data_IF_082052968955
#
_entry.id   IF_082052968955
#
_cell.length_a   1.000
_cell.length_b   1.000
_cell.length_c   1.000
_cell.angle_alpha   90.00
_cell.angle_beta   90.00
_cell.angle_gamma   90.00
#
_symmetry.space_group_name_H-M   'P 1'
#
loop_
_entity.id
_entity.type
_entity.pdbx_description
1 polymer ?
#
# COMPACT_ATOMS: atom_id res chain seq x y z
N UNK A 1 -27.45 -4.66 14.59
CA UNK A 1 -28.71 -3.93 15.13
C UNK A 1 -28.94 -2.38 14.58
N UNK A 2 -27.74 -1.92 14.46
CA UNK A 2 -27.68 -0.29 14.07
C UNK A 2 -27.68 -0.14 12.32
N UNK A 3 -27.12 -0.35 11.96
CA UNK A 3 -26.99 -0.62 10.58
C UNK A 3 -28.69 -1.08 9.79
N UNK A 4 -29.17 -2.19 10.39
CA UNK A 4 -30.25 -2.87 10.31
C UNK A 4 -31.57 -1.74 10.47
N UNK A 5 -31.75 -0.96 11.57
CA UNK A 5 -32.30 0.10 11.74
C UNK A 5 -32.17 1.36 10.88
N UNK A 6 -31.08 1.60 10.27
CA UNK A 6 -30.44 2.51 9.56
C UNK A 6 -30.98 2.14 7.82
N UNK A 7 -31.02 0.97 7.61
CA UNK A 7 -31.46 0.54 6.45
C UNK A 7 -33.40 0.49 6.28
N UNK A 8 -33.51 0.01 7.26
CA UNK A 8 -35.43 0.04 7.63
C UNK A 8 -35.68 1.60 7.39
N UNK A 9 -34.68 2.30 7.84
CA UNK A 9 -35.74 3.89 7.53
C UNK A 9 -35.29 4.47 6.00
N UNK A 10 -34.34 3.98 5.65
CA UNK A 10 -34.62 4.29 4.19
C UNK A 10 -35.14 3.56 2.84
N UNK A 11 -36.07 2.44 3.67
CA UNK A 11 -36.77 1.73 2.78
C UNK A 11 -36.14 0.81 2.70
N UNK A 12 -34.52 0.25 2.52
CA UNK A 12 -34.14 -0.69 2.32
C UNK A 12 -34.53 -1.84 3.29
N UNK A 13 -34.73 -3.24 2.68
CA UNK A 13 -33.98 -4.61 3.64
C UNK A 13 -33.18 -4.52 5.13
N UNK A 14 -33.85 -5.17 5.94
CA UNK A 14 -32.86 -4.42 7.37
C UNK A 14 -31.87 -5.81 7.00
N UNK A 15 -32.14 -6.86 6.34
CA UNK A 15 -30.65 -8.62 5.73
C UNK A 15 -30.23 -7.91 4.97
N UNK A 16 -29.79 -6.24 4.41
CA UNK A 16 -28.64 -6.41 3.21
C UNK A 16 -27.35 -6.32 4.00
N UNK A 17 -27.28 -6.13 5.78
CA UNK A 17 -25.80 -6.09 6.31
C UNK A 17 -26.37 -7.37 7.49
N UNK A 18 -25.25 -8.84 7.17
CA UNK A 18 -25.49 -9.26 8.47
C UNK A 18 -24.08 -9.22 8.89
N UNK A 19 -24.57 -9.79 10.23
CA UNK A 19 -23.53 -10.47 11.25
C UNK A 19 -23.17 -11.65 11.53
N UNK A 20 -22.06 -12.63 11.32
CA UNK A 20 -22.05 -13.85 11.02
C UNK A 20 -21.59 -14.14 12.78
N UNK A 21 -22.69 -14.99 13.24
CA UNK A 21 -22.53 -15.13 14.91
C UNK A 21 -21.49 -15.95 15.33
N UNK A 22 -21.01 -16.66 14.28
CA UNK A 22 -19.55 -17.67 14.70
C UNK A 22 -18.80 -16.58 14.69
N UNK A 23 -17.22 -16.77 15.61
CA UNK A 23 -16.65 -15.99 15.86
C UNK A 23 -14.82 -17.23 15.50
N UNK A 24 -15.50 -18.22 15.94
CA UNK A 24 -14.70 -19.41 15.70
C UNK A 24 -13.74 -19.32 14.25
N UNK A 25 -12.34 -19.93 14.60
CA UNK A 25 -11.70 -20.53 13.18
C UNK A 25 -12.93 -21.20 12.28
N UNK A 26 -13.87 -21.84 12.71
CA UNK A 26 -14.41 -22.63 11.75
C UNK A 26 -15.76 -22.34 11.40
N UNK A 27 -16.15 -20.98 11.71
CA UNK A 27 -16.88 -20.00 11.23
C UNK A 27 -16.03 -19.84 9.89
N UNK A 28 -15.16 -19.01 10.11
CA UNK A 28 -14.47 -18.30 8.99
C UNK A 28 -13.90 -19.38 8.20
N UNK A 29 -13.64 -20.41 8.34
CA UNK A 29 -13.32 -21.74 7.53
C UNK A 29 -14.35 -21.79 6.58
N UNK A 30 -15.63 -22.26 7.45
CA UNK A 30 -17.32 -22.53 6.54
C UNK A 30 -17.41 -21.47 5.94
N UNK A 31 -16.96 -20.22 5.84
CA UNK A 31 -16.98 -18.85 4.74
C UNK A 31 -16.66 -18.86 3.95
N UNK A 32 -15.00 -19.15 4.00
CA UNK A 32 -14.36 -19.25 2.64
C UNK A 32 -14.28 -20.19 1.95
N UNK A 33 -15.46 -21.43 2.28
CA UNK A 33 -15.91 -22.50 1.31
C UNK A 33 -17.40 -22.82 1.10
N UNK A 34 -17.71 -21.51 1.24
CA UNK A 34 -19.73 -21.60 1.02
C UNK A 34 -19.64 -20.96 -0.31
N UNK A 35 -19.20 -21.78 -1.07
CA UNK A 35 -19.53 -21.48 -2.90
C UNK A 35 -21.21 -21.49 -3.12
N UNK A 36 -21.61 -20.61 -3.55
CA UNK A 36 -23.39 -20.59 -3.92
C UNK A 36 -23.51 -20.00 -3.22
N UNK A 37 -23.09 -19.70 -1.66
CA UNK A 37 -23.74 -18.77 -0.81
C UNK A 37 -23.01 -17.11 -0.76
N UNK A 38 -21.69 -17.29 -0.93
CA UNK A 38 -21.26 -16.25 -1.08
C UNK A 38 -20.23 -16.10 -2.13
N UNK A 39 -20.28 -14.57 -2.93
CA UNK A 39 -19.87 -14.46 -4.52
C UNK A 39 -18.03 -13.86 -4.44
N UNK A 40 -17.85 -13.56 -3.35
CA UNK A 40 -16.87 -12.40 -2.99
C UNK A 40 -16.24 -12.57 -1.41
N UNK A 41 -14.62 -12.84 -0.82
CA UNK A 41 -14.10 -12.68 0.31
C UNK A 41 -13.41 -11.43 0.30
N UNK A 42 -13.53 -10.53 1.28
CA UNK A 42 -12.39 -9.97 1.30
C UNK A 42 -12.15 -10.06 2.90
N UNK A 43 -10.89 -11.03 3.21
CA UNK A 43 -10.36 -10.87 4.44
C UNK A 43 -9.71 -9.36 5.50
N UNK A 44 -9.92 -9.57 6.24
CA UNK A 44 -9.69 -8.03 6.87
C UNK A 44 -8.81 -8.74 8.30
N UNK A 45 -6.91 -8.51 8.45
CA UNK A 45 -6.80 -9.30 9.24
C UNK A 45 -5.83 -9.32 9.42
N UNK A 46 -4.73 -10.25 10.12
CA UNK A 46 -2.99 -10.27 10.34
C UNK A 46 -3.06 -11.41 8.91
N UNK A 47 -1.51 -11.74 8.59
CA UNK A 47 -1.10 -12.07 7.26
C UNK A 47 -1.39 -14.05 6.98
N UNK A 48 -1.77 -14.17 8.93
CA UNK A 48 -1.70 -15.57 8.91
C UNK A 48 -3.21 -15.71 8.36
N UNK A 49 -4.45 -14.92 8.57
CA UNK A 49 -5.57 -14.86 7.88
C UNK A 49 -5.82 -14.84 6.54
N UNK A 50 -4.79 -14.11 6.11
CA UNK A 50 -4.69 -14.15 4.34
C UNK A 50 -4.38 -14.90 3.67
N UNK A 51 -3.16 -15.44 4.46
CA UNK A 51 -2.51 -17.03 3.96
C UNK A 51 -3.40 -17.61 3.90
N UNK A 52 -4.34 -18.31 5.04
CA UNK A 52 -5.45 -19.18 5.52
C UNK A 52 -6.69 -18.93 4.02
N UNK A 53 -7.20 -17.79 3.75
CA UNK A 53 -7.79 -17.58 2.57
C UNK A 53 -7.08 -17.81 1.25
N UNK A 54 -5.77 -17.59 0.99
CA UNK A 54 -5.30 -17.54 -0.58
C UNK A 54 -5.53 -19.16 -0.31
N UNK A 55 -5.17 -20.28 0.60
CA UNK A 55 -4.40 -21.76 0.39
C UNK A 55 -5.73 -22.56 0.55
N UNK A 56 -6.58 -21.68 1.00
CA UNK A 56 -8.05 -22.63 1.43
C UNK A 56 -9.19 -22.78 1.14
N UNK A 57 -9.31 -21.17 0.82
CA UNK A 57 -10.59 -20.39 0.33
C UNK A 57 -10.92 -21.18 -1.62
N UNK A 58 -12.41 -21.54 -1.77
CA UNK A 58 -13.04 -21.80 -2.33
C UNK A 58 -14.06 -20.88 -3.71
N UNK A 59 -13.97 -19.79 -2.70
CA UNK A 59 -14.89 -18.35 -2.90
C UNK A 59 -13.71 -17.75 -3.20
N UNK A 60 -14.19 -16.94 -4.17
CA UNK A 60 -13.13 -15.74 -4.90
C UNK A 60 -12.67 -14.84 -4.06
N UNK A 61 -11.49 -14.81 -3.58
CA UNK A 61 -11.15 -13.42 -2.69
C UNK A 61 -9.99 -12.26 -2.96
N UNK A 62 -10.38 -11.23 -2.39
CA UNK A 62 -9.20 -9.91 -2.60
C UNK A 62 -9.00 -9.35 -1.90
N UNK A 63 -7.36 -9.70 -1.34
CA UNK A 63 -6.89 -9.97 -0.50
C UNK A 63 -6.10 -8.36 -0.08
N UNK A 64 -6.50 -7.60 1.06
CA UNK A 64 -5.84 -6.54 1.74
C UNK A 64 -4.42 -6.68 1.97
N UNK A 65 -3.23 -6.73 1.55
CA UNK A 65 -2.25 -7.19 1.67
C UNK A 65 -1.18 -5.75 3.20
N UNK A 66 0.11 -6.69 3.22
CA UNK A 66 0.47 -5.61 4.32
C UNK A 66 1.35 -4.21 3.22
N UNK A 67 1.89 -3.55 3.70
CA UNK A 67 2.48 -2.53 2.93
C UNK A 67 4.23 -2.41 3.45
N UNK A 68 5.19 -2.78 2.38
CA UNK A 68 6.25 -1.87 2.64
C UNK A 68 6.47 -1.19 1.44
N UNK A 69 6.23 -0.19 1.76
CA UNK A 69 6.27 0.87 0.65
C UNK A 69 7.36 1.78 0.39
N UNK A 70 8.01 1.97 -0.43
CA UNK A 70 9.24 2.64 -0.82
C UNK A 70 8.78 4.07 -1.13
N UNK A 71 10.00 5.17 -0.94
CA UNK A 71 10.08 6.00 -1.26
C UNK A 71 12.03 6.05 -1.90
N UNK A 72 11.84 6.41 -3.22
CA UNK A 72 13.48 6.66 -3.54
C UNK A 72 13.24 8.01 -3.90
N UNK A 73 14.91 8.32 -3.16
CA UNK A 73 15.27 10.01 -3.73
C UNK A 73 16.37 10.13 -5.15
N UNK A 74 15.96 10.33 -6.12
CA UNK A 74 16.79 10.11 -7.31
C UNK A 74 17.80 11.28 -7.12
N UNK A 75 19.10 11.30 -7.70
CA UNK A 75 20.51 12.22 -7.94
C UNK A 75 19.77 13.83 -7.79
N UNK A 76 18.94 13.92 -9.09
CA UNK A 76 18.39 15.11 -9.24
C UNK A 76 17.06 15.95 -8.60
N UNK A 77 16.74 15.16 -7.20
CA UNK A 77 15.97 15.50 -6.08
C UNK A 77 15.78 16.66 -5.80
N UNK A 78 14.63 17.37 -5.99
CA UNK A 78 14.75 18.43 -5.19
C UNK A 78 14.92 18.14 -3.53
N UNK A 79 15.55 17.89 -2.51
CA UNK A 79 16.17 17.75 -1.37
C UNK A 79 14.69 18.01 -0.62
N UNK A 80 13.96 19.63 -0.29
CA UNK A 80 13.32 19.92 0.99
C UNK A 80 12.21 19.09 0.43
N UNK A 81 11.74 19.47 -0.89
CA UNK A 81 10.34 18.34 -1.37
C UNK A 81 10.62 16.92 -0.77
N UNK A 82 12.18 16.66 -1.13
CA UNK A 82 11.88 14.80 -0.41
C UNK A 82 12.18 14.89 0.87
N UNK A 83 12.66 15.82 1.58
CA UNK A 83 12.27 15.88 2.66
C UNK A 83 11.00 16.02 4.03
N UNK A 84 10.30 16.46 3.06
CA UNK A 84 8.40 17.14 3.08
C UNK A 84 7.70 15.78 2.94
N UNK A 85 7.88 15.13 1.82
CA UNK A 85 7.29 13.85 1.23
C UNK A 85 7.62 12.66 2.19
N UNK A 86 9.06 12.05 3.11
CA UNK A 86 9.72 11.50 3.49
C UNK A 86 8.73 11.89 5.19
N UNK A 87 8.97 12.94 5.67
CA UNK A 87 8.41 13.53 7.14
C UNK A 87 6.33 13.41 7.04
N UNK A 88 5.91 13.35 6.04
CA UNK A 88 4.64 13.01 5.77
C UNK A 88 4.29 11.70 5.43
N UNK A 89 5.02 10.65 4.46
CA UNK A 89 4.72 9.03 4.10
C UNK A 89 5.17 8.79 5.60
N UNK A 90 6.30 8.61 6.75
CA UNK A 90 6.07 8.26 7.70
C UNK A 90 5.50 8.44 8.72
N UNK A 91 5.59 10.22 8.57
CA UNK A 91 5.06 10.51 10.71
C UNK A 91 3.71 11.01 10.47
N UNK A 92 3.07 11.21 9.15
CA UNK A 92 1.73 11.30 9.45
C UNK A 92 0.53 10.12 10.14
N UNK A 93 1.04 8.78 10.22
CA UNK A 93 0.22 8.49 10.18
C UNK A 93 0.98 7.01 10.05
N UNK A 94 1.85 6.38 11.17
CA UNK A 94 2.48 5.09 10.35
C UNK A 94 2.62 3.68 10.52
N UNK A 95 1.04 3.77 11.50
CA UNK A 95 0.35 2.39 11.23
C UNK A 95 -0.32 1.83 10.34
N UNK A 96 -0.20 2.81 9.64
CA UNK A 96 -1.12 2.23 8.11
C UNK A 96 -0.44 1.48 7.17
N UNK A 97 -1.23 0.84 6.06
CA UNK A 97 -0.44 0.02 5.05
C UNK A 97 0.59 0.97 3.80
N UNK A 98 -0.10 2.23 3.48
CA UNK A 98 0.86 2.96 3.05
C UNK A 98 2.01 4.10 3.63
N UNK A 99 2.06 4.08 4.66
CA UNK A 99 3.53 4.76 5.03
C UNK A 99 4.45 3.74 4.67
N UNK A 100 5.59 4.68 4.50
CA UNK A 100 6.75 4.77 3.98
C UNK A 100 7.34 3.52 5.00
N UNK A 101 7.68 2.76 4.79
CA UNK A 101 8.50 1.87 5.59
C UNK A 101 10.49 1.66 5.13
N UNK A 102 10.51 1.73 4.07
CA UNK A 102 12.09 2.27 3.23
C UNK A 102 12.00 3.32 2.54
N UNK A 103 13.26 3.80 3.03
CA UNK A 103 13.74 4.95 2.21
C UNK A 103 15.35 4.40 1.28
N UNK A 104 15.03 4.64 0.04
CA UNK A 104 16.59 4.55 -0.77
C UNK A 104 16.91 5.76 -1.41
N UNK A 105 18.13 6.13 -1.38
CA UNK A 105 18.68 7.12 -1.63
C UNK A 105 19.82 7.28 -2.92
N UNK A 106 19.55 7.67 -3.89
CA UNK A 106 20.80 7.35 -4.79
C UNK A 106 21.86 7.98 -4.16
N UNK A 107 23.42 7.36 -4.41
CA UNK A 107 24.54 7.43 -3.93
C UNK A 107 25.20 8.58 -4.20
N UNK A 108 24.70 9.69 -5.01
CA UNK A 108 25.50 11.02 -5.25
C UNK A 108 24.42 12.03 -4.49
N UNK A 109 23.07 11.69 -4.43
CA UNK A 109 22.58 12.74 -3.29
C UNK A 109 22.35 11.99 -1.37
N UNK A 110 23.10 11.25 -1.51
CA UNK A 110 23.12 10.38 0.10
C UNK A 110 23.85 11.49 0.89
N UNK A 111 24.96 11.66 0.67
CA UNK A 111 25.78 12.68 1.69
C UNK A 111 25.27 13.85 2.04
N UNK A 112 24.64 14.56 1.42
CA UNK A 112 23.49 15.39 1.33
C UNK A 112 22.62 15.85 2.12
N UNK A 113 21.13 14.84 1.44
CA UNK A 113 19.87 14.15 1.83
C UNK A 113 20.06 13.61 3.45
N UNK A 114 20.66 12.46 3.62
CA UNK A 114 20.86 11.39 5.01
C UNK A 114 20.71 12.73 6.32
N UNK A 115 21.93 13.68 6.82
CA UNK A 115 21.68 14.20 7.37
C UNK A 115 21.17 15.57 7.74
N UNK A 116 20.30 15.79 6.57
CA UNK A 116 19.24 16.42 6.55
C UNK A 116 18.14 16.22 7.25
N UNK A 117 17.63 14.39 6.68
CA UNK A 117 16.59 13.75 6.96
C UNK A 117 16.91 13.29 8.60
N UNK A 118 17.91 12.90 9.06
CA UNK A 118 18.29 12.44 10.42
C UNK A 118 18.27 13.61 11.16
N UNK A 119 18.29 15.36 11.03
CA UNK A 119 17.88 16.00 11.76
C UNK A 119 16.41 16.69 11.51
N UNK A 120 15.96 16.80 10.41
CA UNK A 120 14.60 16.52 10.18
C UNK A 120 13.86 15.68 11.05
N UNK A 121 13.96 14.41 10.89
CA UNK A 121 13.26 12.71 11.72
C UNK A 121 13.71 12.44 13.27
N UNK A 122 14.91 12.93 13.55
CA UNK A 122 15.64 12.28 14.54
C UNK A 122 16.03 13.22 14.96
N UNK A 123 16.11 14.75 14.93
CA UNK A 123 16.50 15.52 15.96
C UNK A 123 15.68 15.64 17.00
N UNK A 124 16.10 16.77 17.88
CA UNK A 124 15.61 16.76 19.12
C UNK A 124 14.35 18.15 18.73
N UNK A 125 13.92 18.79 17.87
CA UNK A 125 12.88 19.38 16.95
C UNK A 125 12.13 18.19 16.54
N UNK A 126 12.14 16.92 16.09
CA UNK A 126 11.00 16.09 15.63
C UNK A 126 9.95 15.85 16.38
N UNK A 127 8.91 16.12 15.79
CA UNK A 127 7.18 16.03 16.39
C UNK A 127 7.58 14.63 16.94
N UNK A 128 7.49 13.39 16.11
CA UNK A 128 8.07 11.99 15.97
C UNK A 128 8.65 11.45 15.76
N UNK A 129 10.20 11.70 16.57
CA UNK A 129 11.27 11.19 16.49
C UNK A 129 11.20 9.56 15.81
N UNK A 130 11.79 9.63 14.74
CA UNK A 130 11.74 8.09 13.85
C UNK A 130 13.06 7.32 13.88
N UNK A 131 13.00 6.52 14.50
CA UNK A 131 14.35 5.58 14.40
C UNK A 131 15.19 4.75 12.93
N UNK A 132 16.11 5.35 12.50
CA UNK A 132 16.62 4.71 10.85
C UNK A 132 17.23 3.25 11.62
N UNK A 133 16.91 2.06 10.38
CA UNK A 133 17.43 1.33 10.16
C UNK A 133 18.25 1.11 8.37
N UNK A 134 19.81 1.33 9.14
CA UNK A 134 20.50 1.86 7.81
C UNK A 134 21.54 0.85 7.69
N UNK A 135 21.30 0.62 6.16
CA UNK A 135 22.39 -0.42 5.18
C UNK A 135 24.30 0.30 5.79
N UNK A 136 25.01 -0.79 5.53
CA UNK A 136 26.64 0.21 5.70
C UNK A 136 26.52 0.84 5.34
N UNK A 137 26.63 1.93 4.08
CA UNK A 137 26.84 2.86 2.91
C UNK A 137 25.91 3.85 4.30
N UNK A 138 24.83 4.25 4.02
CA UNK A 138 23.74 5.21 5.13
C UNK A 138 24.38 5.21 6.16
N UNK A 139 24.44 4.52 7.31
CA UNK A 139 25.00 4.14 8.37
C UNK A 139 26.48 4.53 8.31
N UNK A 140 27.35 4.52 7.59
CA UNK A 140 28.61 5.16 7.46
C UNK A 140 28.45 6.94 7.63
N UNK A 141 26.80 7.46 6.77
CA UNK A 141 27.28 8.30 6.09
C UNK A 141 26.90 9.47 7.62
N UNK A 142 26.09 8.40 8.25
CA UNK A 142 25.06 9.15 9.23
C UNK A 142 26.09 9.24 10.76
N UNK A 143 27.11 8.21 10.90
CA UNK A 143 27.98 7.93 11.64
C UNK A 143 27.06 7.26 13.00
N UNK A 144 26.38 6.36 12.15
CA UNK A 144 26.03 4.91 13.32
C UNK A 144 26.35 3.56 12.55
N UNK A 145 25.72 2.87 13.55
CA UNK A 145 26.04 1.34 13.15
C UNK A 145 24.87 0.75 12.28
N UNK A 146 25.69 -0.06 11.50
CA UNK A 146 24.22 -0.54 10.61
C UNK A 146 23.59 -1.59 10.90
N UNK A 147 21.79 -1.55 10.70
CA UNK A 147 21.45 -2.52 11.25
C UNK A 147 20.00 -2.62 10.25
N UNK A 148 20.14 -2.94 8.69
CA UNK A 148 19.53 -3.21 7.99
C UNK A 148 18.22 -3.51 8.06
N UNK A 149 16.89 -3.64 7.65
CA UNK A 149 15.70 -4.33 7.68
C UNK A 149 15.01 -3.91 6.41
N UNK A 150 14.57 -4.38 5.68
CA UNK A 150 14.06 -4.38 4.38
C UNK A 150 12.71 -4.93 4.06
N UNK A 151 12.53 -6.55 4.48
CA UNK A 151 11.63 -6.71 5.02
C UNK A 151 10.34 -7.01 5.86
N UNK A 152 10.00 -5.90 6.06
CA UNK A 152 9.45 -5.92 7.98
C UNK A 152 8.58 -4.70 7.51
N UNK A 153 7.32 -4.80 7.66
CA UNK A 153 6.37 -3.71 7.78
C UNK A 153 6.30 -3.52 9.15
N UNK A 154 6.62 -2.57 9.03
CA UNK A 154 7.24 -1.79 10.49
C UNK A 154 5.98 -1.37 11.82
N UNK A 155 5.14 -0.67 11.01
CA UNK A 155 3.77 0.23 11.16
C UNK A 155 4.12 1.07 12.82
N UNK A 156 5.12 1.55 12.83
CA UNK A 156 5.67 2.52 13.56
C UNK A 156 6.81 3.29 13.16
N UNK A 157 7.28 4.10 13.99
CA UNK A 157 8.33 5.46 13.37
C UNK A 157 9.72 4.91 13.53
N UNK A 158 9.34 3.71 12.60
CA UNK A 158 11.28 2.91 12.39
C UNK A 158 10.69 3.45 10.28
N UNK A 159 12.24 3.49 10.13
CA UNK A 159 12.38 3.65 8.85
C UNK A 159 13.62 2.77 8.40
N UNK A 160 13.25 2.04 7.48
CA UNK A 160 14.65 1.07 6.71
C UNK A 160 15.28 2.28 5.68
N UNK A 161 16.54 2.80 5.68
CA UNK A 161 17.52 3.13 4.82
C UNK A 161 18.39 2.26 4.31
N UNK A 162 18.66 2.40 2.62
CA UNK A 162 19.49 2.27 1.77
C UNK A 162 20.06 2.69 0.59
N UNK A 163 21.16 2.75 0.26
CA UNK A 163 22.14 3.69 -0.80
C UNK A 163 21.90 2.90 -2.01
N UNK A 164 21.73 3.18 -3.32
CA UNK A 164 21.60 2.91 -4.60
C UNK A 164 22.44 3.77 -5.42
N UNK A 165 22.75 2.98 -6.54
CA UNK A 165 23.51 3.44 -7.59
C UNK A 165 22.70 4.27 -8.41
N UNK A 166 21.67 3.86 -8.62
CA UNK A 166 20.54 4.41 -9.76
C UNK A 166 19.20 3.91 -9.88
N UNK A 167 18.31 4.56 -10.20
CA UNK A 167 16.56 4.27 -10.76
C UNK A 167 16.71 2.62 -10.78
N UNK A 168 17.62 2.10 -11.71
CA UNK A 168 17.52 0.53 -12.06
C UNK A 168 17.79 -0.11 -10.79
N UNK A 169 18.82 0.20 -9.79
CA UNK A 169 18.94 -0.11 -8.68
C UNK A 169 17.77 0.14 -7.54
N UNK A 170 17.10 0.98 -7.28
CA UNK A 170 15.88 1.15 -6.62
C UNK A 170 14.80 0.41 -7.32
N UNK A 171 14.68 0.60 -8.66
CA UNK A 171 13.74 -0.68 -9.13
C UNK A 171 13.56 -1.97 -8.94
N UNK A 172 15.32 -2.51 -8.76
CA UNK A 172 15.40 -4.04 -8.63
C UNK A 172 15.26 -4.39 -7.20
N UNK A 173 15.86 -3.45 -5.97
CA UNK A 173 15.59 -3.48 -4.59
C UNK A 173 14.31 -3.30 -4.37
N UNK A 174 13.15 -2.54 -4.68
CA UNK A 174 11.40 -2.52 -4.39
C UNK A 174 10.78 -3.48 -5.12
N UNK A 175 11.92 -4.32 -6.50
CA UNK A 175 11.31 -5.67 -6.67
C UNK A 175 11.33 -6.81 -5.89
N UNK A 176 12.16 -6.77 -5.02
CA UNK A 176 12.80 -7.79 -4.12
C UNK A 176 11.89 -7.96 -2.97
N UNK A 177 12.42 -6.35 -2.25
CA UNK A 177 11.57 -6.36 -0.98
C UNK A 177 10.29 -5.44 -1.05
N UNK A 178 9.70 -4.95 -2.00
CA UNK A 178 8.15 -4.34 -1.74
C UNK A 178 7.19 -5.71 -1.61
N UNK A 179 5.85 -5.05 -1.72
CA UNK A 179 4.90 -6.05 -1.36
C UNK A 179 4.03 -5.31 -2.06
N UNK A 180 4.63 -4.59 -3.35
CA UNK A 180 3.79 -4.33 -4.01
C UNK A 180 2.62 -2.90 -4.33
N UNK A 181 2.61 -2.41 -2.99
CA UNK A 181 2.02 -1.38 -2.60
C UNK A 181 1.54 -0.30 -3.30
N UNK A 182 2.57 0.47 -2.92
CA UNK A 182 2.91 2.03 -3.16
C UNK A 182 4.25 2.53 -3.02
N UNK A 183 4.70 2.82 -4.22
CA UNK A 183 6.15 3.36 -4.39
C UNK A 183 6.03 4.44 -4.80
N UNK A 184 7.06 5.09 -4.56
CA UNK A 184 7.59 6.90 -4.85
C UNK A 184 8.88 7.14 -5.17
N UNK A 185 8.93 8.05 -6.16
CA UNK A 185 10.17 8.43 -6.70
C UNK A 185 10.20 10.10 -6.25
N UNK A 186 11.08 11.01 -6.10
CA UNK A 186 11.22 12.19 -6.23
C UNK A 186 12.33 12.62 -6.83
N UNK A 187 12.31 13.16 -8.21
CA UNK A 187 13.38 13.48 -8.99
C UNK A 187 12.78 15.13 -9.80
N UNK A 188 13.64 15.09 -10.50
CA UNK A 188 13.56 16.26 -11.56
C UNK A 188 14.14 15.90 -13.03
N UNK A 189 14.17 14.52 -12.79
CA UNK A 189 14.53 13.94 -14.20
C UNK A 189 13.27 13.00 -14.76
N UNK A 190 12.98 13.58 -15.93
CA UNK A 190 11.56 13.05 -16.83
C UNK A 190 12.40 11.93 -16.78
N UNK A 191 12.95 11.48 -17.67
CA UNK A 191 13.46 10.18 -17.86
C UNK A 191 13.85 9.25 -16.57
N UNK A 192 13.95 9.29 -15.54
CA UNK A 192 14.25 8.67 -14.39
C UNK A 192 12.65 8.48 -13.86
N UNK A 193 11.76 9.67 -13.84
CA UNK A 193 10.63 9.25 -13.13
C UNK A 193 9.66 8.05 -14.28
N UNK A 194 10.01 8.56 -16.25
CA UNK A 194 9.05 7.19 -16.60
C UNK A 194 10.18 5.76 -16.42
N UNK A 195 11.64 5.65 -16.47
CA UNK A 195 11.92 4.50 -16.02
C UNK A 195 11.24 4.04 -15.01
N UNK A 196 11.58 4.67 -13.76
CA UNK A 196 10.55 4.40 -12.64
C UNK A 196 9.20 4.10 -12.63
N UNK A 197 7.99 4.58 -13.07
CA UNK A 197 6.91 4.57 -13.05
C UNK A 197 6.66 3.16 -14.32
N UNK A 198 7.78 2.63 -15.08
CA UNK A 198 7.43 1.57 -16.40
C UNK A 198 7.75 0.48 -15.44
N UNK A 199 8.97 0.77 -14.39
CA UNK A 199 10.06 -0.67 -14.16
C UNK A 199 9.08 -0.96 -12.53
N UNK A 200 8.65 0.09 -12.05
CA UNK A 200 7.97 -0.64 -10.65
C UNK A 200 6.54 -1.03 -10.86
N UNK A 201 6.18 -2.69 -10.77
CA UNK A 201 5.37 -2.96 -11.01
C UNK A 201 4.50 -3.28 -9.03
N UNK A 202 3.78 -1.93 -8.63
CA UNK A 202 2.84 -1.61 -7.61
C UNK A 202 1.94 -1.48 -7.94
N UNK A 203 0.77 -1.26 -6.61
CA UNK A 203 -0.31 -0.47 -7.21
C UNK A 203 -0.59 0.92 -7.26
N UNK A 204 -0.04 1.81 -6.72
CA UNK A 204 0.52 3.04 -6.89
C UNK A 204 1.70 3.42 -6.94
N UNK A 205 1.94 4.27 -7.93
CA UNK A 205 3.58 4.66 -8.42
C UNK A 205 3.28 5.93 -8.37
N UNK A 206 4.22 6.84 -7.95
CA UNK A 206 3.96 8.56 -7.55
C UNK A 206 5.25 8.69 -7.83
N UNK A 207 5.39 9.82 -8.45
CA UNK A 207 6.15 10.78 -8.99
C UNK A 207 6.18 12.14 -8.35
N UNK A 208 7.23 12.62 -7.44
CA UNK A 208 6.71 13.89 -6.17
C UNK A 208 5.71 13.74 -5.99
N UNK A 209 5.43 12.59 -5.21
CA UNK A 209 4.51 12.88 -4.02
C UNK A 209 3.95 11.79 -2.94
N UNK A 210 3.60 12.19 -1.80
CA UNK A 210 3.53 10.78 -0.84
C UNK A 210 2.96 9.55 -1.31
N UNK A 211 3.41 8.10 -0.81
CA UNK A 211 2.24 7.17 -1.07
C UNK A 211 1.09 7.02 -0.14
N UNK A 212 1.30 8.42 0.95
CA UNK A 212 0.24 8.48 1.94
C UNK A 212 -1.20 8.85 1.05
N UNK A 213 -1.03 9.20 -0.37
CA UNK A 213 -2.15 9.60 -1.14
C UNK A 213 -2.72 8.01 -1.89
N UNK A 214 -2.07 7.22 -1.60
CA UNK A 214 -2.98 5.58 -1.55
C UNK A 214 -4.12 5.51 -0.84
N UNK A 215 -5.69 6.18 -1.16
CA UNK A 215 -6.44 6.25 -0.46
C UNK A 215 -7.71 6.42 -1.06
N UNK A 216 -8.72 5.30 -0.68
CA UNK A 216 -9.99 5.67 -1.43
C UNK A 216 -10.97 7.07 -1.67
N UNK A 217 -10.62 7.76 -0.64
CA UNK A 217 -10.39 8.94 -0.39
C UNK A 217 -10.09 9.55 -1.30
N UNK A 218 -8.94 10.21 -0.95
CA UNK A 218 -8.18 10.84 -2.01
C UNK A 218 -8.09 10.48 -3.58
N UNK A 219 -8.60 9.28 -3.39
CA UNK A 219 -8.71 8.65 -5.34
C UNK A 219 -10.14 9.20 -6.12
N UNK A 220 -11.09 9.79 -4.91
CA UNK A 220 -12.33 9.77 -5.31
C UNK A 220 -13.42 8.67 -5.63
N UNK A 221 -12.50 7.69 -4.80
CA UNK A 221 -13.65 6.94 -4.76
C UNK A 221 -14.64 6.26 -3.90
N UNK A 222 -14.78 7.43 -3.15
CA UNK A 222 -15.93 8.00 -2.10
C UNK A 222 -15.87 7.27 -0.88
N UNK A 223 -15.69 5.69 -1.06
CA UNK A 223 -15.38 4.96 0.13
C UNK A 223 -13.99 4.00 -0.10
N UNK A 224 -13.65 3.11 0.84
CA UNK A 224 -12.18 2.60 0.82
C UNK A 224 -13.12 0.92 1.57
N UNK A 225 -12.62 -0.12 1.39
CA UNK A 225 -12.71 -1.27 1.77
C UNK A 225 -11.16 -1.84 2.25
N UNK A 226 -10.24 -1.33 1.62
CA UNK A 226 -8.76 -1.61 1.72
C UNK A 226 -8.42 -1.65 0.53
N UNK A 227 -6.66 -1.54 0.53
CA UNK A 227 -6.06 -1.75 -0.41
C UNK A 227 -5.58 -3.46 -1.19
N UNK A 228 -5.57 -3.86 -1.82
CA UNK A 228 -5.54 -4.83 -3.21
C UNK A 228 -4.26 -4.43 -3.63
N UNK A 229 -3.11 -5.40 -3.60
CA UNK A 229 -1.99 -5.40 -4.32
C UNK A 229 -1.78 -6.60 -5.29
N UNK A 230 -2.90 -7.14 -5.33
CA UNK A 230 -3.07 -8.96 -5.95
C UNK A 230 -3.54 -7.60 -7.88
N UNK A 231 -3.07 -8.58 -8.44
CA UNK A 231 -3.18 -8.26 -10.35
C UNK A 231 -4.54 -8.70 -10.76
N UNK A 232 -5.71 -8.22 -10.32
CA UNK A 232 -6.65 -8.34 -10.53
C UNK A 232 -7.52 -6.97 -10.63
N UNK A 233 -8.88 -7.02 -11.25
CA UNK A 233 -9.53 -6.17 -11.64
C UNK A 233 -9.72 -4.87 -10.19
N UNK A 234 -9.46 -5.44 -8.79
CA UNK A 234 -9.20 -4.58 -8.01
C UNK A 234 -7.83 -4.55 -7.67
N UNK A 235 -7.17 -3.94 -7.92
CA UNK A 235 -5.84 -3.33 -7.56
C UNK A 235 -6.22 -1.97 -7.16
N UNK A 236 -5.31 -2.12 -6.26
CA UNK A 236 -5.50 -0.40 -5.47
C UNK A 236 -6.42 -0.90 -4.48
N UNK A 237 -6.84 0.98 -4.12
CA UNK A 237 -7.97 0.76 -3.02
C UNK A 237 -9.18 0.19 -3.97
N UNK A 238 -10.29 -0.15 -2.70
CA UNK A 238 -11.04 -0.84 -3.07
C UNK A 238 -12.31 -0.07 -3.17
N UNK A 239 -12.59 0.37 -3.71
CA UNK A 239 -13.86 1.83 -4.08
C UNK A 239 -15.48 0.57 -4.77
N UNK A 240 -16.58 1.84 -4.22
CA UNK A 240 -17.74 0.67 -4.55
C UNK A 240 -17.81 -0.06 -5.74
N UNK A 241 -16.62 0.20 -6.93
CA UNK A 241 -16.93 0.03 -8.48
C UNK A 241 -16.51 -2.09 -8.54
N UNK A 242 -15.11 -1.65 -7.51
CA UNK A 242 -14.41 -2.95 -6.86
C UNK A 242 -15.35 -4.29 -6.18
N UNK A 243 -16.37 -3.82 -6.05
CA UNK A 243 -17.21 -4.55 -4.86
C UNK A 243 -18.41 -4.71 -5.66
N UNK A 244 -18.70 -4.04 -7.13
CA UNK A 244 -20.06 -4.46 -7.42
C UNK A 244 -18.94 -4.93 -9.04
N UNK A 245 -20.02 -5.96 -9.66
CA UNK A 245 -20.42 -6.68 -11.21
C UNK A 245 -21.36 -5.97 -12.38
N UNK A 246 -21.14 -6.50 -13.25
CA UNK A 246 -22.25 -5.79 -13.90
C UNK A 246 -22.98 -7.27 -15.07
N UNK A 247 -24.03 -6.91 -15.92
CA UNK A 247 -24.80 -7.89 -15.96
C UNK A 247 -25.10 -7.36 -17.52
N UNK A 248 -24.66 -8.07 -18.89
CA UNK A 248 -25.32 -7.57 -19.77
C UNK A 248 -26.46 -7.80 -20.34
N UNK A 249 -27.65 -6.78 -20.69
CA UNK A 249 -29.26 -6.75 -20.82
C UNK A 249 -29.25 -6.30 -22.39
N UNK A 250 -29.32 -8.31 -23.57
CA UNK A 250 -29.59 -7.48 -24.46
C UNK A 250 -30.90 -7.65 -24.85
N UNK A 251 -31.49 -6.97 -25.87
CA UNK A 251 -32.97 -7.10 -26.37
C UNK A 251 -33.11 -7.27 -27.58
N UNK A 252 -33.06 -8.09 -27.99
CA UNK A 252 -33.52 -8.34 -29.91
C UNK A 252 -34.57 -8.23 -30.28
N UNK A 253 -34.86 -8.01 -31.55
CA UNK A 253 -36.14 -8.68 -32.59
C UNK A 253 -35.81 -9.11 -33.29
N UNK A 254 -35.29 -10.63 -33.26
CA UNK A 254 -35.36 -12.04 -34.10
C UNK A 254 -33.72 -12.00 -34.77
N UNK A 255 -32.54 -11.36 -34.49
CA UNK A 255 -31.52 -11.17 -34.79
C UNK A 255 -30.92 -12.33 -34.61
N UNK A 256 -29.69 -12.96 -35.92
CA UNK A 256 -29.17 -14.08 -35.21
C UNK A 256 -27.75 -13.41 -36.28
N UNK A 257 -26.90 -14.80 -34.93
CA UNK A 257 -25.52 -14.23 -35.77
C UNK A 257 -24.91 -15.30 -36.97
N UNK A 258 -24.48 -15.24 -37.96
CA UNK A 258 -24.21 -15.54 -39.22
C UNK A 258 -22.90 -15.83 -39.29
#
# INVERSE_FOLDING_TARGET
AALGRGLERTGLPPDLVNLGEDTSHAGAAALMTATGYVDLLIPRGGAGLIRACVEHATVPCIQTGTGICHVYVDESADLDMALDIMENAKTSRPSVCNAAEILLVHRAAAPSFLPMLQKRLCGPGAKHPVRLRCDEEAAAILGIAPDPEFDTEFLDYVLAVGVVDDVEGAIRHIAQHSTHHSEAIVTQSEENAARFTAGVDSAAVYVNASTRFTDGGEFGLGCEMGISTQKLHARGPIGLNELTTYQYVITGNGQIRR
#
